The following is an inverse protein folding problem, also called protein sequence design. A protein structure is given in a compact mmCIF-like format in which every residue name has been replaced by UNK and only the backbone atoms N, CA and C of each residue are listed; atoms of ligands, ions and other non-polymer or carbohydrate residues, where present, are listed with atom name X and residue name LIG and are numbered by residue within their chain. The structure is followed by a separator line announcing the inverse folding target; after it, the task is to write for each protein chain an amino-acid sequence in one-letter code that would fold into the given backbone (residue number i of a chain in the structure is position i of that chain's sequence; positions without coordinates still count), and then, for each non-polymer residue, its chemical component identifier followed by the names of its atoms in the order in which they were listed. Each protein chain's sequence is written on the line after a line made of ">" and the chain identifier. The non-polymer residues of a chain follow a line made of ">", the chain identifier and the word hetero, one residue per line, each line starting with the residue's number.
data_IF_433078078598
#
_entry.id   IF_433078078598
#
_cell.length_a   1.000
_cell.length_b   1.000
_cell.length_c   1.000
_cell.angle_alpha   90.00
_cell.angle_beta   90.00
_cell.angle_gamma   90.00
#
_symmetry.space_group_name_H-M   'P 1'
#
loop_
_entity.id
_entity.type
_entity.pdbx_description
1 polymer ?
#
# COMPACT_ATOMS: atom_id res chain seq x y z
N UNK A 1 0.74 -29.40 14.93
CA UNK A 1 -0.88 -29.93 13.94
C UNK A 1 -1.09 -28.34 14.19
N UNK A 2 -2.01 -27.66 12.93
CA UNK A 2 -2.13 -26.67 13.24
C UNK A 2 -3.59 -26.38 12.54
N UNK A 3 -4.50 -25.15 13.36
CA UNK A 3 -5.65 -25.38 12.52
C UNK A 3 -5.24 -23.25 11.50
N UNK A 4 -5.10 -23.75 10.03
CA UNK A 4 -4.95 -23.15 9.00
C UNK A 4 -6.70 -22.05 8.64
N UNK A 5 -6.81 -20.45 9.08
CA UNK A 5 -7.54 -20.12 8.14
C UNK A 5 -7.23 -19.66 7.22
N UNK A 6 -7.72 -19.47 6.14
CA UNK A 6 -8.03 -19.33 4.52
C UNK A 6 -9.06 -18.68 3.68
N UNK A 7 -8.32 -17.76 3.39
CA UNK A 7 -9.21 -16.44 2.34
C UNK A 7 -9.36 -17.35 1.29
N UNK A 8 -10.40 -17.82 0.82
CA UNK A 8 -10.71 -18.93 -0.07
C UNK A 8 -10.98 -17.69 -1.64
N UNK A 9 -11.02 -16.34 -1.78
CA UNK A 9 -10.97 -15.38 -2.25
C UNK A 9 -12.34 -15.13 -2.66
N UNK A 10 -13.19 -14.46 -3.73
CA UNK A 10 -14.59 -13.63 -4.16
C UNK A 10 -15.28 -14.96 -4.33
N UNK A 11 -14.66 -15.55 -5.54
CA UNK A 11 -15.97 -17.03 -5.67
C UNK A 11 -14.94 -17.50 -6.87
N UNK A 12 -14.68 -17.00 -8.03
CA UNK A 12 -13.54 -17.86 -8.73
C UNK A 12 -12.57 -18.68 -8.05
N UNK A 13 -12.37 -20.32 -8.35
CA UNK A 13 -11.60 -20.96 -7.84
C UNK A 13 -10.02 -21.15 -7.83
N UNK A 14 -9.58 -20.20 -9.05
CA UNK A 14 -8.47 -19.35 -9.19
C UNK A 14 -8.04 -18.09 -8.74
N UNK A 15 -9.01 -17.82 -7.97
CA UNK A 15 -8.56 -16.52 -7.58
C UNK A 15 -8.07 -16.72 -5.71
N UNK A 16 -7.96 -18.27 -5.30
CA UNK A 16 -7.21 -18.33 -4.17
C UNK A 16 -6.11 -18.37 -4.63
N UNK A 17 -5.10 -17.82 -3.15
CA UNK A 17 -3.69 -18.26 -2.94
C UNK A 17 -3.43 -19.30 -3.56
N UNK A 18 -1.58 -19.54 -3.91
CA UNK A 18 -1.17 -21.03 -4.11
C UNK A 18 -1.19 -21.39 -2.73
N UNK A 19 -0.67 -20.95 -1.81
CA UNK A 19 -0.73 -21.04 -0.39
C UNK A 19 -1.61 -21.49 0.33
N UNK A 20 -3.14 -20.99 -0.29
CA UNK A 20 -4.33 -21.09 0.51
C UNK A 20 -4.70 -22.67 -0.04
N UNK A 21 -4.62 -23.02 -1.66
CA UNK A 21 -4.77 -24.29 -2.25
C UNK A 21 -4.12 -25.45 -1.56
N UNK A 22 -2.71 -25.19 -1.36
CA UNK A 22 -1.84 -26.30 -1.47
C UNK A 22 -2.20 -26.49 0.51
N UNK A 23 -2.50 -25.56 0.93
CA UNK A 23 -2.83 -26.10 2.53
C UNK A 23 -4.14 -26.81 2.21
N UNK A 24 -5.25 -26.53 1.71
CA UNK A 24 -6.67 -27.52 1.25
C UNK A 24 -6.11 -28.84 0.73
N UNK A 25 -4.87 -29.18 0.10
CA UNK A 25 -4.55 -29.97 -0.57
C UNK A 25 -4.20 -30.93 0.19
N UNK A 26 -3.56 -30.73 1.01
CA UNK A 26 -2.67 -31.85 2.10
C UNK A 26 -3.58 -31.85 3.02
N UNK A 27 -4.48 -30.97 4.15
CA UNK A 27 -5.19 -30.95 5.18
C UNK A 27 -6.15 -32.31 5.48
N UNK A 28 -5.80 -33.14 6.34
CA UNK A 28 -6.72 -34.30 5.97
C UNK A 28 -8.46 -33.98 6.53
N UNK A 29 -8.30 -32.38 7.81
CA UNK A 29 -9.65 -31.88 7.74
C UNK A 29 -9.83 -30.73 7.16
N UNK A 30 -10.88 -30.13 6.52
CA UNK A 30 -11.28 -29.24 5.49
C UNK A 30 -12.97 -28.36 6.46
N UNK A 31 -12.54 -27.77 6.32
CA UNK A 31 -13.78 -27.06 7.17
C UNK A 31 -14.31 -25.76 6.35
N UNK A 32 -15.43 -25.73 6.14
CA UNK A 32 -15.74 -24.33 5.43
C UNK A 32 -17.05 -23.61 5.70
N UNK A 33 -17.29 -22.30 5.49
CA UNK A 33 -18.07 -21.53 5.73
C UNK A 33 -19.27 -21.42 5.03
N UNK A 34 -19.81 -22.58 4.51
CA UNK A 34 -21.50 -23.23 4.05
C UNK A 34 -21.02 -21.95 2.35
N UNK A 35 -22.45 -21.83 1.71
CA UNK A 35 -22.30 -21.31 0.31
C UNK A 35 -21.82 -19.88 -0.11
N UNK A 36 -20.60 -19.28 0.29
CA UNK A 36 -20.11 -18.48 0.01
C UNK A 36 -18.55 -18.93 -0.28
N UNK A 37 -18.06 -20.47 0.21
CA UNK A 37 -17.30 -21.19 -0.47
C UNK A 37 -17.32 -21.47 -2.02
N UNK A 38 -17.00 -21.30 -2.83
CA UNK A 38 -16.72 -21.94 -3.99
C UNK A 38 -16.81 -23.36 -4.26
N UNK A 39 -17.92 -24.67 -4.60
CA UNK A 39 -17.60 -25.86 -4.61
C UNK A 39 -16.18 -26.40 -5.20
N UNK A 40 -15.59 -25.53 -5.97
CA UNK A 40 -14.17 -25.78 -7.09
C UNK A 40 -13.19 -25.50 -5.85
N UNK A 41 -13.54 -24.72 -4.94
CA UNK A 41 -12.19 -24.51 -3.81
C UNK A 41 -12.19 -25.91 -3.16
N UNK A 42 -13.48 -26.31 -2.63
CA UNK A 42 -13.52 -27.83 -1.43
C UNK A 42 -13.13 -28.44 -2.57
N UNK A 43 -13.22 -28.31 -3.83
CA UNK A 43 -12.90 -30.21 -4.56
C UNK A 43 -11.39 -29.81 -4.62
N UNK A 44 -10.39 -29.04 -4.01
CA UNK A 44 -9.01 -29.73 -4.19
C UNK A 44 -8.83 -30.36 -3.19
N UNK A 45 -9.52 -30.70 -2.21
CA UNK A 45 -9.10 -31.67 -0.95
C UNK A 45 -8.77 -32.38 -1.01
N UNK A 46 -7.21 -32.72 -1.23
CA UNK A 46 -6.95 -34.32 -1.44
C UNK A 46 -6.51 -34.52 -2.23
N UNK A 47 -6.30 -33.59 -3.92
CA UNK A 47 -6.17 -33.79 -4.58
C UNK A 47 -4.79 -33.88 -5.09
N UNK A 48 -3.52 -33.72 -4.01
CA UNK A 48 -2.24 -34.01 -4.18
C UNK A 48 -1.16 -34.68 -3.14
N UNK A 49 -2.23 -36.26 -2.91
CA UNK A 49 -1.50 -37.14 -2.22
C UNK A 49 -0.40 -37.68 -2.91
N UNK A 50 0.50 -37.48 -2.57
CA UNK A 50 2.10 -38.30 -3.08
C UNK A 50 1.93 -40.03 -2.73
N UNK A 51 1.75 -40.37 -3.96
CA UNK A 51 1.29 -42.01 -4.17
C UNK A 51 -0.45 -42.38 -4.08
N UNK A 52 -0.44 -43.62 -4.45
CA UNK A 52 -1.97 -44.03 -5.00
C UNK A 52 -2.70 -44.16 -3.62
N UNK A 53 -2.31 -43.64 -2.51
CA UNK A 53 -3.04 -44.41 -1.13
C UNK A 53 -4.13 -43.29 -0.47
N UNK A 54 -5.31 -43.48 -1.42
CA UNK A 54 -6.37 -42.88 -0.95
C UNK A 54 -6.62 -42.23 0.84
N UNK A 55 -6.83 -40.99 0.99
CA UNK A 55 -6.44 -40.83 2.37
C UNK A 55 -7.73 -40.40 2.43
N UNK A 56 -8.44 -40.73 3.31
CA UNK A 56 -9.63 -40.05 4.16
C UNK A 56 -10.15 -38.89 4.39
N UNK A 57 -10.07 -37.85 3.47
CA UNK A 57 -10.33 -36.77 3.41
C UNK A 57 -11.83 -35.96 3.86
N UNK A 58 -11.49 -35.56 5.56
CA UNK A 58 -13.01 -35.08 5.84
C UNK A 58 -13.46 -33.81 5.51
N UNK A 59 -13.91 -33.52 4.44
CA UNK A 59 -14.64 -32.10 4.23
C UNK A 59 -15.93 -31.83 5.03
N UNK A 60 -16.11 -30.65 5.97
CA UNK A 60 -17.27 -30.47 6.57
C UNK A 60 -17.68 -29.17 6.20
N UNK A 61 -19.27 -28.91 5.99
CA UNK A 61 -19.99 -27.75 5.96
C UNK A 61 -20.20 -27.28 7.29
N UNK A 62 -19.81 -26.04 7.61
CA UNK A 62 -20.11 -25.09 8.84
C UNK A 62 -21.35 -24.44 8.87
N UNK A 63 -21.73 -24.54 7.56
CA UNK A 63 -23.12 -23.46 7.28
C UNK A 63 -24.24 -23.64 8.83
N UNK A 64 -24.23 -24.75 8.96
CA UNK A 64 -25.51 -25.00 9.84
C UNK A 64 -24.54 -25.45 11.68
N UNK A 65 -23.60 -25.20 11.57
CA UNK A 65 -22.88 -25.13 12.74
C UNK A 65 -22.32 -23.92 13.77
N UNK A 66 -22.96 -23.61 14.94
CA UNK A 66 -22.90 -22.82 16.20
C UNK A 66 -21.06 -22.78 16.24
N UNK A 67 -20.51 -21.82 17.12
CA UNK A 67 -19.14 -21.80 17.39
C UNK A 67 -18.57 -22.79 17.97
N UNK A 68 -19.63 -23.17 19.16
CA UNK A 68 -18.76 -24.72 20.18
C UNK A 68 -18.67 -25.66 19.23
N UNK A 69 -19.87 -26.06 18.30
CA UNK A 69 -19.54 -26.93 17.46
C UNK A 69 -18.61 -27.24 16.48
N UNK A 70 -18.28 -25.91 15.78
CA UNK A 70 -17.14 -25.53 14.97
C UNK A 70 -15.46 -25.70 15.83
N UNK A 71 -15.29 -25.51 16.86
CA UNK A 71 -14.05 -25.33 17.98
C UNK A 71 -14.19 -27.31 17.88
N UNK A 72 -15.10 -28.08 18.35
CA UNK A 72 -15.18 -29.10 18.49
C UNK A 72 -14.89 -30.05 17.50
N UNK A 73 -15.12 -29.58 16.21
CA UNK A 73 -14.77 -30.19 15.33
C UNK A 73 -13.02 -30.00 14.91
N UNK A 74 -12.37 -28.88 15.17
CA UNK A 74 -10.98 -28.81 15.26
C UNK A 74 -10.29 -29.21 16.11
N UNK A 75 -11.06 -29.02 17.36
CA UNK A 75 -10.41 -29.86 18.30
C UNK A 75 -10.07 -31.32 18.37
N UNK A 76 -10.78 -31.84 17.95
CA UNK A 76 -11.06 -33.44 17.54
C UNK A 76 -9.79 -33.64 16.67
N UNK A 77 -9.84 -32.52 15.55
CA UNK A 77 -9.02 -33.10 14.37
C UNK A 77 -7.63 -33.22 14.95
N UNK A 78 -7.40 -31.82 15.34
CA UNK A 78 -5.68 -31.77 16.09
C UNK A 78 -5.55 -32.80 17.13
N UNK A 79 -6.33 -33.56 18.06
CA UNK A 79 -6.29 -34.27 19.09
C UNK A 79 -5.97 -35.89 17.95
N UNK A 80 -6.41 -36.16 17.29
CA UNK A 80 -6.44 -37.11 16.35
C UNK A 80 -4.77 -36.61 15.33
N UNK A 81 -4.23 -35.66 15.63
CA UNK A 81 -2.97 -35.66 15.11
C UNK A 81 -2.88 -35.11 13.37
N UNK A 82 -4.05 -34.41 13.10
CA UNK A 82 -4.30 -34.04 11.91
C UNK A 82 -4.28 -32.47 11.59
N UNK A 83 -3.51 -32.18 10.76
CA UNK A 83 -4.06 -30.51 10.44
C UNK A 83 -5.14 -29.90 10.20
N UNK A 84 -5.96 -28.96 10.17
CA UNK A 84 -7.28 -28.06 9.83
C UNK A 84 -6.98 -27.45 8.97
N UNK A 85 -7.56 -27.09 7.34
CA UNK A 85 -8.07 -26.17 6.60
C UNK A 85 -9.40 -24.92 6.83
N UNK A 86 -9.17 -23.82 7.61
CA UNK A 86 -10.48 -23.57 7.95
C UNK A 86 -10.98 -22.69 7.24
N UNK A 87 -11.44 -22.82 5.49
CA UNK A 87 -11.97 -22.30 4.78
C UNK A 87 -12.87 -21.21 4.61
N UNK A 88 -12.46 -19.77 4.99
CA UNK A 88 -13.48 -18.72 4.39
C UNK A 88 -13.54 -17.41 3.90
N UNK A 89 -14.76 -17.29 3.39
CA UNK A 89 -15.43 -16.70 2.09
C UNK A 89 -14.40 -15.40 1.76
N UNK A 90 -13.62 -14.97 0.70
CA UNK A 90 -12.90 -13.41 0.49
C UNK A 90 -11.66 -13.72 1.42
N UNK A 91 -11.38 -12.37 2.24
CA UNK A 91 -10.36 -12.31 3.05
C UNK A 91 -10.74 -12.67 4.57
N UNK A 92 -10.19 -13.65 5.78
CA UNK A 92 -10.44 -13.93 6.59
C UNK A 92 -10.59 -12.48 7.48
N UNK A 93 -9.68 -11.37 7.21
CA UNK A 93 -9.52 -10.10 8.29
C UNK A 93 -10.65 -9.32 8.33
N UNK A 94 -11.52 -9.31 7.34
CA UNK A 94 -12.91 -8.91 6.82
C UNK A 94 -13.59 -9.65 7.13
N UNK A 95 -15.01 -9.42 8.33
CA UNK A 95 -16.07 -10.07 8.82
C UNK A 95 -15.84 -11.53 8.17
N UNK A 96 -14.89 -11.87 8.91
CA UNK A 96 -14.76 -13.32 8.68
C UNK A 96 -15.36 -14.21 9.91
N UNK A 97 -15.46 -13.74 10.90
CA UNK A 97 -15.65 -14.38 12.28
C UNK A 97 -15.00 -15.50 12.94
N UNK A 98 -13.31 -15.42 12.49
CA UNK A 98 -11.71 -15.73 12.76
C UNK A 98 -11.80 -15.52 14.56
N UNK A 99 -11.87 -14.28 14.70
CA UNK A 99 -11.45 -13.89 15.49
C UNK A 99 -11.66 -14.50 17.00
N UNK A 100 -13.27 -14.75 16.98
CA UNK A 100 -13.85 -15.59 17.86
C UNK A 100 -13.44 -17.22 18.18
N UNK A 101 -13.08 -17.89 17.08
CA UNK A 101 -12.55 -18.87 16.82
C UNK A 101 -11.11 -19.42 17.49
N UNK A 102 -10.23 -18.20 16.55
CA UNK A 102 -8.84 -18.11 17.34
C UNK A 102 -9.15 -17.84 18.74
N UNK A 103 -9.95 -16.76 19.63
CA UNK A 103 -9.74 -16.95 21.01
C UNK A 103 -10.10 -17.87 21.53
N UNK A 104 -10.39 -19.01 21.40
CA UNK A 104 -11.10 -20.06 21.51
C UNK A 104 -10.34 -21.78 21.84
N UNK A 105 -9.12 -21.18 20.42
CA UNK A 105 -8.45 -21.85 20.33
C UNK A 105 -7.20 -21.79 21.30
N UNK A 106 -7.04 -20.54 20.92
CA UNK A 106 -5.93 -19.83 22.49
C UNK A 106 -5.71 -20.24 23.72
N UNK A 107 -7.11 -20.46 24.39
CA UNK A 107 -7.75 -21.41 25.51
C UNK A 107 -7.77 -22.50 25.77
N UNK A 108 -7.50 -23.08 24.11
CA UNK A 108 -7.14 -24.27 24.02
C UNK A 108 -5.86 -25.25 23.94
N UNK A 109 -5.32 -23.87 23.48
CA UNK A 109 -3.32 -24.40 23.06
C UNK A 109 -3.22 -24.93 22.41
N UNK A 110 -4.22 -24.86 21.02
CA UNK A 110 -3.76 -24.72 19.70
C UNK A 110 -3.46 -24.10 18.84
N UNK A 111 -2.32 -24.51 18.23
CA UNK A 111 -2.00 -23.46 17.08
C UNK A 111 -2.80 -23.46 15.78
N UNK A 112 -2.48 -21.78 15.64
CA UNK A 112 -3.28 -21.31 14.08
C UNK A 112 -2.59 -20.50 13.08
N UNK A 113 -2.71 -20.43 12.11
CA UNK A 113 -1.97 -19.17 11.29
C UNK A 113 -2.80 -18.89 10.28
N UNK A 114 -2.84 -17.96 9.83
CA UNK A 114 -3.55 -16.81 8.46
C UNK A 114 -3.13 -16.99 7.66
N UNK A 115 -3.96 -17.54 6.06
CA UNK A 115 -3.73 -17.34 4.58
C UNK A 115 -4.61 -15.89 4.79
N UNK A 116 -3.68 -15.31 4.03
CA UNK A 116 -4.63 -13.12 3.26
C UNK A 116 -5.46 -14.39 2.18
N UNK A 117 -6.31 -13.44 1.75
CA UNK A 117 -7.43 -13.93 0.16
C UNK A 117 -7.72 -12.68 -0.09
N UNK A 118 -8.53 -13.02 -1.34
CA UNK A 118 -8.57 -11.37 -2.41
C UNK A 118 -10.27 -11.21 -1.90
N UNK A 119 -10.07 -10.18 -1.12
CA UNK A 119 -11.67 -9.45 -0.95
C UNK A 119 -12.53 -9.28 -1.91
N UNK A 120 -13.63 -9.13 -1.74
CA UNK A 120 -14.84 -8.47 -2.27
C UNK A 120 -14.35 -7.75 -3.28
N UNK A 121 -14.10 -6.58 -2.04
CA UNK A 121 -14.14 -5.02 -3.12
C UNK A 121 -12.53 -4.89 -4.15
N UNK A 122 -11.80 -5.44 -3.80
CA UNK A 122 -10.48 -5.61 -4.87
C UNK A 122 -11.43 -6.21 -5.51
N UNK A 123 -11.57 -7.50 -5.34
CA UNK A 123 -12.60 -8.29 -7.03
C UNK A 123 -13.81 -7.59 -7.98
N UNK A 124 -13.94 -6.42 -7.05
CA UNK A 124 -15.15 -5.62 -7.90
C UNK A 124 -14.50 -4.85 -8.28
N UNK A 125 -13.54 -3.96 -7.83
CA UNK A 125 -12.65 -3.29 -8.33
C UNK A 125 -12.07 -3.85 -9.66
N UNK A 126 -11.10 -4.89 -10.10
CA UNK A 126 -11.23 -5.52 -10.58
C UNK A 126 -11.97 -5.81 -11.95
N UNK A 127 -13.30 -6.69 -12.04
CA UNK A 127 -14.18 -6.76 -12.91
C UNK A 127 -14.68 -5.42 -13.35
N UNK A 128 -14.34 -4.36 -12.43
CA UNK A 128 -15.02 -2.73 -13.04
C UNK A 128 -13.95 -2.86 -13.84
N UNK A 129 -12.74 -2.81 -13.89
CA UNK A 129 -11.30 -1.95 -13.96
C UNK A 129 -11.22 -1.27 -13.72
N UNK A 130 -11.58 -0.43 -12.56
CA UNK A 130 -11.67 0.46 -11.46
C UNK A 130 -10.57 0.63 -10.52
N UNK A 131 -9.71 1.81 -10.40
CA UNK A 131 -9.30 2.10 -9.47
C UNK A 131 -9.41 2.87 -8.41
N UNK A 132 -9.72 2.21 -7.24
CA UNK A 132 -10.67 2.94 -5.95
C UNK A 132 -9.71 4.38 -5.61
N UNK A 133 -8.54 4.19 -5.94
CA UNK A 133 -8.01 5.76 -5.50
C UNK A 133 -7.20 6.74 -6.90
N UNK A 134 -8.22 7.71 -7.13
CA UNK A 134 -7.51 8.27 -8.45
C UNK A 134 -7.23 9.78 -7.33
N UNK A 135 -6.18 10.50 -8.39
CA UNK A 135 -5.23 11.70 -7.87
C UNK A 135 -6.65 12.77 -8.19
N UNK A 136 -7.02 13.75 -7.29
CA UNK A 136 -8.12 14.82 -7.04
C UNK A 136 -9.47 14.43 -7.53
N UNK A 137 -9.73 13.29 -7.10
CA UNK A 137 -10.80 12.66 -6.53
C UNK A 137 -11.35 12.14 -5.18
N UNK A 138 -10.00 11.07 -5.42
CA UNK A 138 -10.46 10.16 -4.00
C UNK A 138 -9.32 10.06 -3.48
N UNK A 139 -8.57 9.80 -2.55
CA UNK A 139 -7.35 9.00 -1.85
C UNK A 139 -7.55 8.22 -1.09
N UNK A 140 -8.52 7.64 -0.79
CA UNK A 140 -8.94 6.95 0.66
C UNK A 140 -10.28 5.93 -0.24
N UNK A 141 -10.34 4.93 0.54
CA UNK A 141 -11.23 3.67 0.70
C UNK A 141 -12.15 2.99 2.02
N UNK A 142 -12.76 3.80 2.09
CA UNK A 142 -13.97 3.10 3.65
C UNK A 142 -14.57 1.43 3.06
N UNK A 143 -14.03 0.78 4.07
CA UNK A 143 -14.22 -0.69 3.84
C UNK A 143 -15.57 -0.65 5.34
N UNK A 144 -17.03 -0.52 5.29
CA UNK A 144 -17.66 -0.94 5.97
C UNK A 144 -19.00 -1.80 6.08
N UNK A 145 -20.00 -1.68 7.05
CA UNK A 145 -21.35 -2.13 6.48
C UNK A 145 -22.01 -1.67 7.53
N UNK A 146 -23.61 -1.92 7.14
CA UNK A 146 -24.60 -1.64 8.02
C UNK A 146 -24.73 -1.74 9.27
N UNK A 147 -25.23 -1.18 9.87
CA UNK A 147 -25.98 -2.28 10.99
C UNK A 147 -27.11 -3.38 10.81
N UNK A 148 -27.21 -4.44 11.14
CA UNK A 148 -28.04 -5.58 10.81
C UNK A 148 -28.75 -6.04 11.73
N UNK A 149 -30.00 -6.88 12.41
CA UNK A 149 -30.04 -7.25 13.20
C UNK A 149 -29.54 -8.07 13.84
N UNK A 150 -28.30 -8.79 14.24
CA UNK A 150 -27.68 -9.43 14.74
C UNK A 150 -25.97 -8.37 14.98
N UNK A 151 -25.83 -7.18 14.55
CA UNK A 151 -25.13 -6.30 15.44
C UNK A 151 -25.08 -4.92 14.97
N UNK A 152 -24.93 -3.94 16.29
CA UNK A 152 -24.94 -2.76 15.46
C UNK A 152 -23.70 -2.24 15.75
N UNK A 153 -23.28 -0.67 15.12
CA UNK A 153 -22.20 0.03 14.90
C UNK A 153 -21.32 0.48 15.94
N UNK A 154 -20.11 0.37 16.03
CA UNK A 154 -19.75 1.15 17.10
C UNK A 154 -20.07 2.81 16.80
N UNK A 155 -19.64 3.62 18.09
CA UNK A 155 -19.95 4.94 17.64
C UNK A 155 -19.38 5.74 16.71
N UNK A 156 -19.51 6.16 15.77
CA UNK A 156 -18.57 7.29 14.93
C UNK A 156 -18.22 6.28 13.48
N UNK A 157 -18.91 4.89 13.57
CA UNK A 157 -18.55 3.98 12.15
C UNK A 157 -20.34 4.05 11.44
N UNK A 158 -21.15 4.99 12.12
CA UNK A 158 -22.48 5.19 10.76
C UNK A 158 -21.98 5.79 9.59
N UNK A 159 -22.97 5.48 8.44
CA UNK A 159 -23.02 5.97 7.59
C UNK A 159 -22.65 7.77 7.32
N UNK A 160 -23.47 8.34 7.92
CA UNK A 160 -23.35 9.67 8.28
C UNK A 160 -22.39 10.54 8.55
N UNK A 161 -21.50 9.44 9.13
CA UNK A 161 -20.83 10.33 9.77
C UNK A 161 -19.41 9.86 9.38
N UNK A 162 -19.60 8.31 8.62
CA UNK A 162 -18.66 8.08 7.00
C UNK A 162 -18.28 8.46 5.67
N UNK A 163 -19.43 8.83 5.93
CA UNK A 163 -19.64 9.31 4.63
C UNK A 163 -19.95 11.31 4.40
N UNK A 164 -19.56 12.05 5.29
CA UNK A 164 -18.45 13.30 5.22
C UNK A 164 -17.36 13.54 4.80
N UNK A 165 -16.56 12.74 4.72
CA UNK A 165 -15.33 12.49 3.92
C UNK A 165 -15.27 12.03 2.77
N UNK A 166 -16.31 12.08 1.90
CA UNK A 166 -16.80 11.98 0.76
C UNK A 166 -15.30 10.94 -0.39
N UNK A 167 -14.92 10.01 0.42
CA UNK A 167 -13.91 8.63 -0.06
C UNK A 167 -14.73 8.01 -0.62
N UNK A 168 -14.11 7.06 -1.23
CA UNK A 168 -15.25 5.64 -1.90
C UNK A 168 -15.86 4.88 -0.93
N UNK A 169 -16.36 4.50 -0.44
CA UNK A 169 -17.31 3.44 0.40
C UNK A 169 -17.54 2.13 -0.18
N UNK A 170 -16.90 1.01 0.24
CA UNK A 170 -17.27 -0.12 -0.07
C UNK A 170 -18.10 -0.98 1.20
N UNK A 171 -18.84 -0.77 1.42
CA UNK A 171 -20.14 -1.97 1.99
C UNK A 171 -20.58 -2.66 1.61
N UNK A 172 -19.86 -3.74 2.71
CA UNK A 172 -20.51 -5.34 3.09
C UNK A 172 -21.52 -5.18 3.49
N UNK A 173 -22.17 -6.48 3.35
CA UNK A 173 -23.59 -6.89 4.29
C UNK A 173 -24.54 -6.05 4.08
N UNK A 174 -24.73 -5.18 3.21
CA UNK A 174 -26.02 -4.42 3.29
C UNK A 174 -26.79 -4.16 2.00
N UNK A 175 -26.75 -5.19 0.89
CA UNK A 175 -27.57 -4.92 -0.23
C UNK A 175 -29.64 -4.80 0.60
N UNK A 176 -29.26 -5.72 1.36
CA UNK A 176 -31.01 -5.23 2.01
C UNK A 176 -31.51 -4.31 2.77
N UNK A 177 -30.30 -3.39 2.94
CA UNK A 177 -30.34 -2.14 3.59
C UNK A 177 -30.15 -1.08 2.56
N UNK A 178 -30.12 -1.10 1.25
CA UNK A 178 -29.53 0.03 0.40
C UNK A 178 -30.50 1.12 0.27
N UNK A 179 -31.73 0.91 0.77
CA UNK A 179 -32.51 2.21 0.97
C UNK A 179 -31.95 2.77 2.25
N UNK A 180 -31.51 2.41 3.32
CA UNK A 180 -30.70 3.23 4.11
C UNK A 180 -29.52 3.72 4.11
N UNK A 181 -28.70 2.88 2.85
CA UNK A 181 -27.38 3.35 2.59
C UNK A 181 -27.74 4.37 1.47
N UNK A 182 -28.84 4.35 0.72
CA UNK A 182 -29.21 5.78 0.13
C UNK A 182 -29.46 7.25 0.99
N UNK A 183 -30.07 6.76 1.92
CA UNK A 183 -31.01 7.53 2.98
C UNK A 183 -29.50 8.45 3.58
N UNK A 184 -28.88 7.98 4.01
CA UNK A 184 -27.86 8.21 5.18
C UNK A 184 -26.37 8.76 3.82
N UNK A 185 -26.55 8.56 2.94
CA UNK A 185 -25.15 8.51 1.73
C UNK A 185 -25.57 9.79 0.85
N UNK A 186 -26.56 10.09 0.50
CA UNK A 186 -27.59 10.96 -0.26
C UNK A 186 -27.09 12.75 0.28
N UNK A 187 -27.03 13.19 1.09
CA UNK A 187 -26.85 14.24 1.87
C UNK A 187 -25.42 14.15 1.35
N UNK A 188 -24.25 13.88 1.11
CA UNK A 188 -22.89 13.73 1.29
C UNK A 188 -22.10 13.72 0.22
N UNK A 189 -23.05 12.98 -0.64
CA UNK A 189 -22.18 12.72 -1.76
C UNK A 189 -23.11 13.25 -2.97
N UNK A 190 -24.53 13.66 -2.84
CA UNK A 190 -25.38 13.71 -3.85
C UNK A 190 -25.98 12.57 -4.25
N UNK A 191 -26.95 13.39 -5.16
CA UNK A 191 -28.04 11.97 -5.65
C UNK A 191 -27.53 11.41 -6.96
N UNK A 192 -27.01 12.13 -7.61
CA UNK A 192 -26.20 12.01 -8.93
C UNK A 192 -24.71 10.65 -8.68
N UNK A 193 -24.74 11.00 -7.48
CA UNK A 193 -23.16 10.46 -7.02
C UNK A 193 -23.25 8.41 -7.69
N UNK A 194 -22.11 8.08 -8.51
CA UNK A 194 -22.17 6.77 -9.02
C UNK A 194 -22.18 5.62 -7.57
N UNK A 195 -23.00 4.87 -7.92
CA UNK A 195 -22.79 3.51 -7.31
C UNK A 195 -23.27 1.96 -8.12
N UNK A 196 -21.85 1.77 -7.58
CA UNK A 196 -21.92 0.06 -8.07
C UNK A 196 -22.87 -0.86 -7.17
N UNK A 197 -23.52 -1.73 -7.29
CA UNK A 197 -23.46 -3.01 -6.84
C UNK A 197 -23.22 -4.40 -7.56
N UNK A 198 -21.75 -4.70 -6.98
CA UNK A 198 -21.13 -6.06 -7.39
C UNK A 198 -21.92 -7.13 -7.15
N UNK A 199 -22.97 -7.84 -7.69
CA UNK A 199 -23.50 -9.29 -6.87
C UNK A 199 -22.52 -10.77 -7.46
N UNK A 200 -21.97 -11.61 -6.32
CA UNK A 200 -21.30 -12.54 -6.52
C UNK A 200 -20.12 -12.10 -7.77
N UNK A 201 -19.57 -11.43 -7.55
CA UNK A 201 -18.42 -10.85 -8.70
C UNK A 201 -17.17 -12.29 -8.55
N UNK A 202 -16.83 -12.29 -9.44
CA UNK A 202 -16.05 -13.95 -10.07
C UNK A 202 -16.96 -15.12 -9.95
N UNK A 203 -18.23 -14.98 -9.74
CA UNK A 203 -18.94 -16.18 -9.88
C UNK A 203 -19.43 -16.14 -11.39
N UNK A 204 -19.79 -17.44 -11.49
CA UNK A 204 -20.60 -17.69 -13.04
C UNK A 204 -21.69 -16.70 -13.00
N UNK A 205 -22.60 -16.38 -12.33
CA UNK A 205 -23.74 -15.78 -12.36
C UNK A 205 -23.43 -14.47 -11.95
N UNK A 206 -22.23 -13.97 -12.09
CA UNK A 206 -21.54 -12.43 -11.47
C UNK A 206 -22.63 -11.34 -12.23
N UNK A 207 -23.36 -10.73 -11.28
CA UNK A 207 -23.90 -9.37 -12.13
C UNK A 207 -23.46 -7.84 -11.57
N UNK A 208 -22.88 -7.11 -12.28
CA UNK A 208 -22.93 -5.79 -12.46
C UNK A 208 -24.22 -4.64 -12.52
N UNK A 209 -24.66 -3.88 -11.22
CA UNK A 209 -25.35 -3.07 -11.71
C UNK A 209 -24.92 -1.62 -11.17
N UNK A 210 -25.19 -0.76 -12.19
CA UNK A 210 -24.20 0.72 -12.37
C UNK A 210 -25.71 1.42 -12.04
N UNK A 211 -25.21 2.94 -11.14
CA UNK A 211 -26.31 3.56 -11.34
C UNK A 211 -26.04 4.73 -10.18
N UNK A 212 -26.79 5.53 -9.87
CA UNK A 212 -26.56 6.38 -8.70
C UNK A 212 -27.43 6.35 -7.24
N UNK A 213 -27.06 7.12 -6.22
CA UNK A 213 -27.81 7.39 -5.23
C UNK A 213 -29.59 7.46 -5.33
N UNK A 214 -29.63 8.29 -6.39
CA UNK A 214 -30.90 8.49 -7.10
C UNK A 214 -31.40 6.71 -7.37
N UNK A 215 -31.09 5.78 -7.77
CA UNK A 215 -31.83 5.37 -8.88
C UNK A 215 -31.84 3.96 -8.42
N UNK A 216 -30.28 3.62 -7.98
CA UNK A 216 -29.63 2.14 -7.30
C UNK A 216 -30.51 0.85 -6.98
N UNK A 217 -31.62 1.67 -6.00
CA UNK A 217 -32.48 0.96 -5.37
C UNK A 217 -33.31 0.52 -6.55
N UNK A 218 -33.40 1.01 -7.13
CA UNK A 218 -34.72 0.29 -8.12
C UNK A 218 -33.82 -0.37 -9.28
N UNK A 219 -33.25 -0.51 -9.79
CA UNK A 219 -32.36 -1.07 -10.61
C UNK A 219 -31.71 -2.59 -10.03
N UNK A 220 -31.84 -2.19 -8.86
CA UNK A 220 -31.07 -3.85 -7.52
C UNK A 220 -32.11 -4.32 -7.70
N UNK A 221 -33.60 -3.75 -6.94
CA UNK A 221 -34.99 -4.16 -6.88
C UNK A 221 -35.40 -5.44 -8.28
N UNK A 222 -35.32 -4.54 -9.39
CA UNK A 222 -35.73 -5.25 -10.64
C UNK A 222 -34.82 -6.27 -11.02
N UNK A 223 -33.16 -6.20 -10.09
CA UNK A 223 -32.72 -7.02 -10.34
C UNK A 223 -32.65 -8.59 -9.85
N UNK A 224 -33.31 -8.51 -9.05
CA UNK A 224 -34.06 -9.89 -7.57
C UNK A 224 -32.43 -9.52 -7.09
N UNK A 225 -31.82 -8.78 -6.36
CA UNK A 225 -30.52 -8.93 -5.81
C UNK A 225 -30.58 -8.95 -4.56
N UNK A 226 -30.84 -9.75 -3.57
CA UNK A 226 -31.41 -9.96 -2.05
C UNK A 226 -30.14 -10.39 -0.98
N UNK A 227 -29.00 -10.87 -1.74
CA UNK A 227 -27.64 -11.41 -0.76
C UNK A 227 -26.57 -11.01 -1.59
N UNK A 228 -25.26 -11.71 -0.91
CA UNK A 228 -23.94 -11.55 -1.51
C UNK A 228 -23.21 -10.56 -2.69
N UNK A 229 -23.73 -9.63 -2.44
CA UNK A 229 -23.51 -8.00 -3.37
C UNK A 229 -22.59 -7.30 -2.20
N UNK A 230 -21.73 -6.39 -3.19
CA UNK A 230 -20.84 -5.78 -2.55
C UNK A 230 -21.83 -4.16 -3.11
N UNK A 231 -21.52 -3.33 -2.06
CA UNK A 231 -22.15 -1.93 -2.39
C UNK A 231 -20.85 -0.90 -2.37
N UNK A 232 -20.74 0.16 -3.52
CA UNK A 232 -19.22 0.61 -4.00
C UNK A 232 -19.94 2.05 -4.29
N UNK A 233 -20.06 3.27 -3.47
CA UNK A 233 -20.09 4.26 -3.85
C UNK A 233 -19.27 5.62 -3.91
N UNK A 234 -18.81 6.30 -4.65
CA UNK A 234 -17.88 7.32 -5.00
C UNK A 234 -17.58 7.44 -6.17
N UNK A 235 -17.34 9.06 -6.41
CA UNK A 235 -17.35 9.19 -8.12
C UNK A 235 -16.15 8.85 -8.36
N UNK A 236 -15.10 7.77 -7.84
CA UNK A 236 -14.54 7.18 -8.69
C UNK A 236 -15.13 6.27 -9.62
N UNK A 237 -15.83 5.83 -9.61
CA UNK A 237 -16.98 4.62 -10.26
C UNK A 237 -16.87 5.36 -11.55
N UNK A 238 -17.11 6.76 -11.96
CA UNK A 238 -17.67 7.02 -13.25
C UNK A 238 -16.46 8.54 -13.16
N UNK A 239 -15.43 9.11 -12.71
CA UNK A 239 -14.66 9.84 -12.36
C UNK A 239 -14.41 10.62 -13.82
N UNK A 240 -14.95 10.26 -15.04
CA UNK A 240 -14.31 10.84 -16.54
C UNK A 240 -12.35 11.19 -17.00
N UNK A 241 -12.30 12.01 -16.85
CA UNK A 241 -10.52 12.46 -16.99
C UNK A 241 -10.48 12.80 -15.62
N UNK A 242 -9.48 12.43 -15.29
CA UNK A 242 -8.56 12.68 -13.89
C UNK A 242 -7.09 13.09 -14.37
N UNK A 243 -6.28 13.54 -13.85
CA UNK A 243 -5.16 13.78 -13.52
C UNK A 243 -3.94 12.30 -13.22
N UNK A 244 -3.16 12.40 -14.59
CA UNK A 244 -2.25 11.30 -14.41
C UNK A 244 -1.37 11.09 -12.67
N UNK A 245 -1.27 10.27 -12.51
CA UNK A 245 -0.25 9.31 -11.26
C UNK A 245 1.21 10.13 -11.29
N UNK A 246 1.38 11.20 -10.32
CA UNK A 246 3.04 11.80 -10.60
C UNK A 246 4.14 10.63 -10.29
N UNK A 247 3.12 9.24 -9.97
CA UNK A 247 4.24 8.56 -10.00
C UNK A 247 5.18 8.21 -10.85
N UNK A 248 4.44 7.79 -12.07
CA UNK A 248 5.41 7.64 -13.51
C UNK A 248 5.84 8.90 -14.17
N UNK A 249 5.43 9.98 -13.61
CA UNK A 249 5.90 11.39 -14.51
C UNK A 249 6.68 11.39 -14.50
N UNK A 250 7.78 11.67 -16.27
CA UNK A 250 8.59 11.86 -16.56
C UNK A 250 9.68 12.88 -15.93
N UNK A 251 9.43 13.67 -15.25
CA UNK A 251 10.26 14.48 -14.14
C UNK A 251 9.97 14.13 -12.64
N UNK A 252 9.63 13.03 -12.48
CA UNK A 252 9.44 12.55 -11.07
C UNK A 252 10.79 11.48 -10.88
N UNK A 253 11.69 11.69 -10.00
CA UNK A 253 12.70 11.34 -9.90
C UNK A 253 12.75 10.64 -8.04
N UNK A 254 12.74 9.61 -7.84
CA UNK A 254 13.30 8.46 -6.64
C UNK A 254 13.94 7.76 -6.96
N UNK A 255 14.72 7.10 -5.72
CA UNK A 255 15.90 6.12 -5.64
C UNK A 255 15.88 5.22 -7.00
N UNK A 256 14.72 4.06 -7.01
CA UNK A 256 14.79 3.61 -8.53
C UNK A 256 14.67 4.49 -9.77
N UNK A 257 14.70 5.57 -9.99
CA UNK A 257 14.71 6.37 -10.93
C UNK A 257 15.56 7.57 -10.60
N UNK A 258 17.06 7.44 -10.21
CA UNK A 258 17.51 8.56 -10.69
C UNK A 258 17.50 9.22 -11.99
N UNK A 259 18.46 10.70 -11.63
CA UNK A 259 17.98 11.85 -12.63
C UNK A 259 19.41 11.32 -13.55
N UNK A 260 18.71 11.37 -14.71
CA UNK A 260 20.47 11.85 -15.70
C UNK A 260 20.96 13.00 -15.62
N UNK A 261 22.02 12.86 -14.51
CA UNK A 261 22.77 14.21 -14.60
C UNK A 261 23.78 14.26 -15.26
N UNK A 262 24.46 15.01 -16.79
CA UNK A 262 25.67 15.23 -16.83
C UNK A 262 26.52 15.50 -16.41
N UNK A 263 27.82 15.07 -16.40
CA UNK A 263 28.64 15.79 -15.18
C UNK A 263 29.03 17.30 -15.15
N UNK A 264 29.07 18.19 -16.00
CA UNK A 264 29.27 19.50 -15.95
C UNK A 264 27.68 20.05 -14.93
N UNK A 265 26.64 19.45 -15.01
CA UNK A 265 25.36 20.01 -14.69
C UNK A 265 25.20 19.71 -13.27
N UNK A 266 26.25 18.31 -13.01
CA UNK A 266 26.05 18.16 -11.26
C UNK A 266 26.45 18.89 -10.20
N UNK A 267 27.05 19.84 -10.27
CA UNK A 267 27.18 20.95 -9.01
C UNK A 267 26.19 21.46 -8.63
N UNK A 268 25.30 21.58 -10.08
CA UNK A 268 23.86 22.70 -10.31
C UNK A 268 22.76 21.77 -9.38
N UNK A 269 22.55 20.40 -9.88
CA UNK A 269 21.72 19.73 -9.21
C UNK A 269 22.01 19.71 -7.68
N UNK A 270 23.27 19.56 -7.43
CA UNK A 270 24.00 19.33 -5.61
C UNK A 270 23.72 20.57 -5.40
N UNK A 271 23.48 21.70 -5.52
CA UNK A 271 23.20 23.03 -4.94
C UNK A 271 21.54 23.13 -4.68
N UNK A 272 20.88 22.44 -6.24
CA UNK A 272 19.25 22.88 -5.85
C UNK A 272 19.05 21.61 -4.85
N UNK A 273 19.60 20.54 -4.33
CA UNK A 273 19.06 19.73 -3.83
C UNK A 273 19.19 20.26 -2.37
N UNK A 274 20.34 21.27 -2.12
CA UNK A 274 20.67 22.21 -0.56
C UNK A 274 19.42 22.97 -1.01
N UNK A 275 19.22 23.84 -1.97
CA UNK A 275 18.00 24.80 -1.77
C UNK A 275 16.90 24.73 -1.29
N UNK A 276 16.11 23.42 -1.97
CA UNK A 276 14.74 22.95 -2.05
C UNK A 276 14.61 22.07 -0.20
N UNK A 277 15.84 21.85 0.21
CA UNK A 277 16.11 21.08 1.75
C UNK A 277 15.76 19.93 1.59
N UNK A 278 16.07 19.17 0.25
CA UNK A 278 15.90 17.67 0.13
C UNK A 278 17.55 16.79 0.05
N UNK A 279 17.33 16.75 2.11
CA UNK A 279 18.23 16.31 2.50
C UNK A 279 18.66 14.78 2.16
N UNK A 280 17.40 14.11 1.59
CA UNK A 280 17.36 12.63 1.54
C UNK A 280 18.20 12.24 0.22
N UNK A 281 17.80 13.36 -0.54
CA UNK A 281 18.11 13.22 -1.78
C UNK A 281 19.81 13.44 -2.28
N UNK A 282 20.27 14.60 -0.88
CA UNK A 282 21.54 14.97 -0.96
C UNK A 282 22.31 13.70 -0.55
N UNK A 283 21.84 13.02 0.54
CA UNK A 283 22.36 12.15 1.35
C UNK A 283 22.77 10.84 -0.05
N UNK A 284 21.79 10.15 -0.56
CA UNK A 284 21.77 9.49 -2.13
C UNK A 284 22.61 9.64 -2.69
N UNK A 285 23.42 10.73 -2.89
CA UNK A 285 24.49 11.03 -3.86
C UNK A 285 25.43 10.65 -3.35
N UNK A 286 25.72 10.51 -2.48
CA UNK A 286 27.31 9.74 -1.89
C UNK A 286 27.56 8.30 -1.55
N UNK A 287 28.14 8.09 -2.12
CA UNK A 287 28.97 6.47 -1.98
C UNK A 287 29.23 6.43 -0.64
N UNK A 288 28.49 5.06 -0.42
CA UNK A 288 29.08 4.21 0.72
C UNK A 288 30.45 5.10 1.84
N UNK A 289 31.37 4.81 1.40
CA UNK A 289 32.75 4.93 0.82
C UNK A 289 33.52 6.50 0.80
N UNK A 290 32.18 7.42 0.71
CA UNK A 290 32.41 8.86 0.61
C UNK A 290 33.18 9.52 1.53
N UNK A 291 33.74 10.58 1.47
CA UNK A 291 33.97 11.55 1.87
C UNK A 291 33.43 12.94 2.10
N UNK A 292 33.05 13.30 3.02
CA UNK A 292 32.95 15.26 2.72
C UNK A 292 34.15 15.99 3.60
N UNK A 293 34.35 17.08 3.56
CA UNK A 293 35.72 17.76 4.02
C UNK A 293 34.49 19.18 3.82
N UNK A 294 33.63 19.25 5.00
CA UNK A 294 32.75 20.20 4.73
C UNK A 294 33.56 21.57 4.88
N UNK A 295 32.60 22.94 4.62
CA UNK A 295 33.10 24.35 4.74
C UNK A 295 32.50 24.63 6.00
N UNK A 296 32.14 24.27 6.70
CA UNK A 296 31.53 24.65 7.78
C UNK A 296 31.53 23.74 9.04
N UNK A 297 32.57 22.69 8.99
CA UNK A 297 33.06 21.66 9.89
C UNK A 297 34.39 21.73 10.17
N UNK A 298 34.96 21.55 11.02
CA UNK A 298 36.70 21.29 11.29
C UNK A 298 36.40 19.79 10.61
N UNK A 299 35.71 18.83 11.08
CA UNK A 299 35.41 17.66 11.10
C UNK A 299 35.05 16.69 9.09
N UNK A 300 35.26 15.88 9.08
CA UNK A 300 35.12 15.28 7.79
C UNK A 300 34.19 14.25 8.00
N UNK A 301 32.86 14.01 7.21
CA UNK A 301 31.79 13.53 7.41
C UNK A 301 32.26 12.07 6.43
N UNK A 302 32.54 10.79 6.85
CA UNK A 302 32.98 9.51 6.16
C UNK A 302 31.67 8.32 6.11
N UNK A 303 30.43 8.80 6.87
CA UNK A 303 29.55 7.95 6.32
C UNK A 303 28.38 8.54 6.55
N UNK A 304 27.32 8.08 6.24
CA UNK A 304 25.78 8.51 5.71
C UNK A 304 25.09 9.09 6.83
N UNK A 305 25.51 8.65 8.45
CA UNK A 305 25.10 10.10 9.17
C UNK A 305 25.74 11.14 9.64
N UNK A 306 26.68 10.88 9.78
CA UNK A 306 27.42 11.80 9.87
C UNK A 306 27.47 13.26 8.64
N UNK A 307 27.30 12.54 7.44
CA UNK A 307 26.10 13.34 6.81
C UNK A 307 25.22 13.80 6.66
N UNK A 308 24.39 12.78 7.15
CA UNK A 308 22.99 13.26 7.65
C UNK A 308 23.09 14.27 8.35
N UNK A 309 23.91 14.56 10.08
CA UNK A 309 23.81 15.31 10.95
C UNK A 309 24.53 16.51 9.80
N UNK A 310 25.38 16.68 8.85
CA UNK A 310 26.22 18.01 8.73
C UNK A 310 24.98 18.63 7.85
N UNK A 311 24.16 18.14 6.59
CA UNK A 311 23.39 18.58 6.04
C UNK A 311 22.09 18.94 6.77
N UNK A 312 21.70 18.88 7.90
CA UNK A 312 20.64 18.61 8.58
C UNK A 312 20.78 20.22 8.99
N UNK A 313 22.08 20.55 10.06
CA UNK A 313 22.56 21.71 10.56
C UNK A 313 22.98 22.38 9.39
N UNK A 314 23.36 22.24 8.56
CA UNK A 314 23.20 23.42 7.08
C UNK A 314 22.12 23.84 6.98
N UNK A 315 20.81 23.17 6.49
CA UNK A 315 19.56 23.56 6.00
C UNK A 315 18.86 24.25 7.65
N UNK A 316 19.30 23.63 8.79
CA UNK A 316 18.29 24.60 9.99
C UNK A 316 19.25 26.27 10.20
N UNK A 317 19.64 26.66 8.75
CA UNK A 317 20.12 27.95 8.82
C UNK A 317 19.33 29.12 8.27
N UNK A 318 18.95 29.97 8.83
CA UNK A 318 18.20 30.77 8.23
C UNK A 318 18.52 31.35 6.91
N UNK A 319 17.47 31.40 5.92
CA UNK A 319 17.71 31.80 4.22
C UNK A 319 19.00 31.14 4.16
N UNK A 320 18.84 30.05 4.25
CA UNK A 320 20.14 29.47 2.92
C UNK A 320 20.07 29.16 1.79
N UNK A 321 21.21 29.62 0.87
CA UNK A 321 21.24 29.73 0.08
C UNK A 321 22.27 29.33 -0.71
N UNK A 322 22.40 28.82 -1.83
CA UNK A 322 23.80 27.99 -2.26
C UNK A 322 23.74 28.81 -3.88
N UNK A 323 24.55 29.12 -4.19
CA UNK A 323 24.66 30.08 -5.46
C UNK A 323 25.93 29.84 -6.34
N UNK A 324 25.56 28.90 -7.12
CA UNK A 324 26.73 28.23 -7.94
C UNK A 324 27.42 29.53 -8.64
N UNK A 325 28.27 29.58 -9.06
CA UNK A 325 29.35 30.42 -10.42
C UNK A 325 29.71 29.33 -11.54
N UNK A 326 28.60 29.12 -12.29
CA UNK A 326 28.89 28.34 -13.38
C UNK A 326 29.72 28.83 -14.03
N UNK A 327 30.43 29.97 -14.49
CA UNK A 327 31.66 30.49 -15.44
C UNK A 327 32.91 30.03 -14.48
N UNK A 328 33.15 29.38 -13.30
CA UNK A 328 34.13 28.81 -12.77
C UNK A 328 34.19 27.38 -12.43
N UNK A 329 33.29 26.67 -13.56
CA UNK A 329 33.54 25.34 -13.38
C UNK A 329 34.54 25.36 -14.48
N UNK A 330 35.27 23.91 -13.81
CA UNK A 330 36.08 23.21 -14.72
C UNK A 330 35.81 21.81 -14.65
N UNK A 331 35.75 20.77 -15.30
CA UNK A 331 35.19 19.53 -15.32
C UNK A 331 36.14 19.01 -16.47
N UNK A 332 36.92 17.76 -15.38
CA UNK A 332 37.67 17.05 -15.90
C UNK A 332 37.00 15.66 -15.87
N UNK A 333 36.93 14.90 -16.61
CA UNK A 333 36.96 13.45 -17.34
C UNK A 333 38.26 13.11 -16.76
N UNK A 334 38.36 11.60 -15.55
CA UNK A 334 39.82 10.84 -15.54
C UNK A 334 38.99 9.43 -15.69
N UNK A 335 37.85 8.89 -15.76
CA UNK A 335 37.94 7.84 -15.96
C UNK A 335 36.47 7.15 -17.07
N UNK A 336 36.31 6.18 -17.71
CA UNK A 336 34.96 6.45 -18.06
C UNK A 336 33.45 7.31 -17.90
N UNK A 337 33.33 6.67 -16.54
CA UNK A 337 32.72 7.77 -15.95
C UNK A 337 32.74 8.61 -14.91
N UNK A 338 33.85 8.61 -14.59
CA UNK A 338 34.76 9.07 -13.57
C UNK A 338 34.92 10.54 -14.03
N UNK A 339 34.62 11.42 -13.21
CA UNK A 339 34.45 13.32 -13.08
C UNK A 339 35.46 13.23 -12.19
N UNK A 340 35.86 14.46 -12.35
CA UNK A 340 36.80 15.31 -11.26
C UNK A 340 35.63 16.71 -11.85
N UNK A 341 35.10 18.13 -10.86
CA UNK A 341 34.54 18.64 -11.28
C UNK A 341 35.17 19.87 -10.25
N UNK A 342 35.21 21.07 -10.29
CA UNK A 342 35.68 21.79 -9.55
C UNK A 342 35.21 23.21 -9.81
N UNK A 343 35.02 24.36 -9.26
CA UNK A 343 34.66 25.30 -8.94
C UNK A 343 34.60 26.21 -7.43
N UNK A 344 33.65 27.20 -8.01
CA UNK A 344 33.41 28.46 -6.71
C UNK A 344 31.70 28.25 -6.63
N UNK A 345 31.04 27.97 -5.56
CA UNK A 345 29.70 28.61 -4.85
C UNK A 345 29.95 29.45 -3.81
N UNK A 346 28.81 30.19 -3.45
CA UNK A 346 28.55 31.22 -2.44
C UNK A 346 27.40 30.58 -1.60
N UNK A 347 27.99 30.19 -0.27
CA UNK A 347 26.66 29.75 0.79
C UNK A 347 26.32 31.34 1.19
N UNK A 348 25.02 31.52 1.37
CA UNK A 348 24.03 32.37 1.79
C UNK A 348 23.38 31.83 2.62
N UNK A 349 23.61 32.73 3.88
CA UNK A 349 22.39 32.79 5.03
C UNK A 349 22.58 33.66 5.77
N UNK A 350 21.40 33.60 7.08
CA UNK A 350 21.14 35.02 8.10
C UNK A 350 22.11 34.50 9.08
N UNK A 351 23.08 35.39 10.09
CA UNK A 351 24.06 34.88 10.75
C UNK A 351 23.63 36.53 11.87
N UNK A 352 23.14 36.62 13.04
CA UNK A 352 22.57 37.61 13.64
C UNK A 352 21.39 38.54 12.92
N UNK A 353 20.50 37.87 12.14
CA UNK A 353 19.79 38.53 11.24
C UNK A 353 20.48 38.95 10.04
N UNK A 354 21.47 39.34 10.03
CA UNK A 354 21.81 39.81 8.79
C UNK A 354 22.28 38.98 6.94
N UNK A 355 21.37 39.09 6.25
CA UNK A 355 22.19 37.70 4.90
C UNK A 355 23.60 38.10 5.35
N UNK A 356 24.63 37.17 4.99
CA UNK A 356 26.05 37.15 4.82
C UNK A 356 26.38 35.83 3.71
N UNK A 357 27.66 36.51 2.77
CA UNK A 357 27.44 35.44 2.02
C UNK A 357 29.26 34.87 2.11
N UNK A 358 29.18 33.85 1.77
CA UNK A 358 30.48 32.98 2.02
C UNK A 358 31.03 31.56 1.14
N UNK A 359 31.88 32.87 0.23
CA UNK A 359 32.44 32.40 -1.35
C UNK A 359 32.90 30.96 -0.63
N UNK A 360 32.95 29.49 -1.11
CA UNK A 360 33.42 28.57 -1.63
C UNK A 360 33.80 28.17 -2.22
N UNK A 361 35.55 27.44 -2.33
CA UNK A 361 35.69 26.44 -3.55
C UNK A 361 35.33 25.39 -2.87
N UNK A 362 35.10 24.80 -4.15
CA UNK A 362 34.44 23.27 -4.17
C UNK A 362 35.21 22.05 -5.15
N UNK A 363 35.61 21.05 -4.69
CA UNK A 363 35.93 19.70 -5.34
C UNK A 363 34.89 18.49 -5.36
N UNK A 364 34.52 17.91 -6.74
CA UNK A 364 33.70 17.23 -6.56
C UNK A 364 34.57 15.68 -7.26
N UNK A 365 34.17 15.07 -6.89
CA UNK A 365 35.18 13.58 -7.54
C UNK A 365 33.83 12.22 -7.37
N UNK A 366 33.43 12.53 -8.76
CA UNK A 366 31.73 11.49 -8.89
C UNK A 366 32.45 10.57 -10.06
N UNK A 367 31.54 9.20 -9.81
CA UNK A 367 31.37 8.37 -11.18
C UNK A 367 30.07 8.21 -11.38
N UNK A 368 29.88 8.84 -12.52
CA UNK A 368 28.09 8.39 -13.11
C UNK A 368 28.05 6.92 -13.16
N UNK A 369 28.63 5.99 -13.37
CA UNK A 369 28.15 4.67 -13.14
C UNK A 369 28.13 3.99 -12.25
N UNK A 370 28.09 5.11 -10.71
CA UNK A 370 27.65 4.72 -9.34
C UNK A 370 26.25 5.07 -9.18
N UNK A 371 25.10 4.40 -8.39
CA UNK A 371 24.25 5.09 -7.84
C UNK A 371 24.16 5.94 -7.42
N UNK A 372 25.44 5.77 -6.45
CA UNK A 372 25.65 7.23 -5.66
C UNK A 372 26.61 7.78 -5.96
N UNK A 373 26.53 8.96 -6.87
CA UNK A 373 28.03 9.05 -8.07
C UNK A 373 29.00 10.13 -6.83
N UNK A 374 28.58 10.33 -5.70
CA UNK A 374 29.95 11.39 -4.82
C UNK A 374 31.16 10.48 -4.55
N UNK A 375 31.95 10.52 -4.87
CA UNK A 375 32.79 9.34 -4.28
C UNK A 375 33.89 10.25 -3.22
N UNK A 376 34.30 11.29 -3.55
CA UNK A 376 34.60 12.41 -2.38
C UNK A 376 34.32 13.87 -3.12
N UNK A 377 33.72 14.58 -1.81
CA UNK A 377 34.23 16.10 -2.16
C UNK A 377 34.41 17.07 -1.29
N UNK A 378 35.00 17.90 -1.80
CA UNK A 378 35.93 19.14 -1.18
C UNK A 378 35.19 20.06 -1.01
N UNK A 379 34.98 21.06 0.35
CA UNK A 379 34.60 22.57 0.13
C UNK A 379 35.17 22.87 1.15
N UNK A 380 35.49 24.11 1.04
CA UNK A 380 36.22 25.37 2.10
C UNK A 380 36.27 26.72 1.88
N UNK A 381 35.88 27.43 2.60
CA UNK A 381 35.55 28.67 2.32
C UNK A 381 37.29 29.44 1.50
N UNK A 382 36.88 30.37 0.76
CA UNK A 382 38.08 31.56 -0.22
C UNK A 382 38.53 32.58 0.95
N UNK A 383 40.07 31.95 1.03
CA UNK A 383 40.66 32.87 2.07
C UNK A 383 40.63 34.60 2.13
N UNK A 384 40.31 35.29 3.04
CA UNK A 384 40.33 36.18 3.18
C UNK A 384 41.13 36.92 2.80
N UNK A 385 41.81 37.72 1.56
CA UNK A 385 43.19 38.40 1.26
C UNK A 385 43.55 38.76 2.38
N UNK A 386 45.17 38.28 2.75
CA UNK A 386 45.69 38.86 3.94
C UNK A 386 46.34 39.90 3.36
N UNK A 387 45.54 41.00 3.40
CA UNK A 387 45.53 42.55 2.93
C UNK A 387 45.67 43.32 4.31
#
# INVERSE_FOLDING_TARGET
>A
MTVHFIGAGPGAADLITVRGRDLIRRSPVVLYAGSLVPPGIVAEAGTEAPGDAPRDIRVIDTAAMNLDQIIDQMKAAIEAGHDVARVHSGDPALYGAIAEQMRRLDALGIDYDVTPGVPAYAAAAAALGTELTLPGVSQTVILTRTSVRSSGMPAGEDLATLGQSGATIAIHLSVNNLGFVVRELAPHYGADCPVVVAYRVSWPDERIIRGTLADIRDKVKAADITRTALILVGRVLDAGDFDDSRLYAADHHHVLRPPVIKAPDFPAFWADCVNQGRIDDLIALYHEGAVLMPTFSPHAAKNREELRSYFTLLSSRDNLYVKLHEKTLDCLRTGEQSYVINGIYDFKFSVDGTLQTFPSRFTFVIDLGEESPILHHHSSQIPRTLT
#
